data_IF_705510004427
#
_entry.id   IF_705510004427
#
_cell.length_a   1.000
_cell.length_b   1.000
_cell.length_c   1.000
_cell.angle_alpha   90.00
_cell.angle_beta   90.00
_cell.angle_gamma   90.00
#
_symmetry.space_group_name_H-M   'P 1'
#
loop_
_entity.id
_entity.type
_entity.pdbx_description
1 polymer ?
#
# COMPACT_ATOMS: atom_id res chain seq x y z
N UNK A 1 -16.57 3.85 28.84
CA UNK A 1 -16.04 4.96 27.75
C UNK A 1 -14.68 3.53 26.60
N UNK A 2 -15.72 3.63 25.28
CA UNK A 2 -15.08 2.69 24.20
C UNK A 2 -14.10 1.84 24.43
N UNK A 3 -14.36 0.70 23.70
CA UNK A 3 -13.30 -0.61 23.41
C UNK A 3 -14.34 -1.45 22.33
N UNK A 4 -14.87 -0.84 21.55
CA UNK A 4 -15.52 -1.65 20.52
C UNK A 4 -14.22 -2.67 19.42
N UNK A 5 -14.19 -3.93 19.90
CA UNK A 5 -13.24 -4.91 19.23
C UNK A 5 -14.73 -5.04 18.41
N UNK A 6 -13.93 -5.02 17.02
CA UNK A 6 -14.67 -5.38 15.75
C UNK A 6 -13.43 -6.72 15.27
N UNK A 7 -13.84 -7.72 16.14
CA UNK A 7 -13.51 -9.12 15.38
C UNK A 7 -14.92 -9.81 14.35
N UNK A 8 -14.77 -9.05 13.27
CA UNK A 8 -15.51 -9.54 12.53
C UNK A 8 -15.55 -11.33 11.91
N UNK A 9 -15.64 -11.89 13.20
CA UNK A 9 -15.68 -13.69 13.05
C UNK A 9 -16.93 -13.55 11.99
N UNK A 10 -16.30 -13.28 10.31
CA UNK A 10 -16.88 -14.14 8.89
C UNK A 10 -17.06 -15.76 9.09
N UNK A 11 -17.69 -16.48 9.58
CA UNK A 11 -17.62 -17.79 8.94
C UNK A 11 -17.54 -17.68 7.71
N UNK A 12 -17.34 -17.36 6.70
CA UNK A 12 -17.32 -17.53 5.15
C UNK A 12 -16.80 -18.94 4.86
N UNK A 13 -17.60 -19.74 4.48
CA UNK A 13 -17.55 -21.37 3.60
C UNK A 13 -16.23 -21.02 3.37
N UNK A 14 -15.28 -22.35 2.70
CA UNK A 14 -14.10 -22.44 2.27
C UNK A 14 -15.00 -22.72 0.69
N UNK A 15 -15.00 -21.57 0.09
CA UNK A 15 -14.57 -21.31 -1.36
C UNK A 15 -13.00 -21.78 -1.19
N UNK A 16 -12.83 -22.66 -1.84
CA UNK A 16 -11.57 -23.18 -2.82
C UNK A 16 -10.71 -22.19 -3.18
N UNK A 17 -9.31 -22.44 -2.81
CA UNK A 17 -8.22 -21.67 -3.32
C UNK A 17 -8.44 -21.37 -4.49
N UNK A 18 -8.92 -20.02 -4.72
CA UNK A 18 -9.46 -19.41 -6.48
C UNK A 18 -8.71 -18.35 -6.38
N UNK A 19 -7.29 -18.64 -7.34
CA UNK A 19 -6.47 -17.33 -7.72
C UNK A 19 -7.31 -15.91 -8.13
N UNK A 20 -7.40 -15.09 -7.10
CA UNK A 20 -7.96 -13.41 -7.24
C UNK A 20 -7.93 -13.01 -8.41
N UNK A 21 -6.88 -13.34 -9.24
CA UNK A 21 -6.94 -13.25 -10.85
C UNK A 21 -7.97 -14.08 -11.60
N UNK A 22 -8.43 -15.24 -11.57
CA UNK A 22 -9.03 -15.87 -11.67
C UNK A 22 -10.91 -15.08 -11.09
N UNK A 23 -10.74 -14.39 -10.20
CA UNK A 23 -11.93 -14.04 -9.67
C UNK A 23 -12.43 -12.70 -10.32
N UNK A 24 -10.99 -11.55 -10.50
CA UNK A 24 -10.92 -10.88 -11.33
C UNK A 24 -11.55 -11.04 -12.61
N UNK A 25 -11.26 -11.88 -13.19
CA UNK A 25 -11.46 -12.21 -14.40
C UNK A 25 -13.08 -12.72 -14.82
N UNK A 26 -13.25 -13.62 -14.10
CA UNK A 26 -14.60 -13.93 -13.96
C UNK A 26 -16.19 -12.81 -13.72
N UNK A 27 -15.66 -11.80 -12.72
CA UNK A 27 -16.31 -10.95 -11.92
C UNK A 27 -16.58 -9.92 -13.32
N UNK A 28 -15.14 -9.72 -14.14
CA UNK A 28 -15.28 -8.77 -14.96
C UNK A 28 -16.22 -9.18 -15.97
N UNK A 29 -16.35 -10.58 -16.37
CA UNK A 29 -16.91 -10.99 -17.65
C UNK A 29 -18.32 -11.11 -17.30
N UNK A 30 -18.79 -11.54 -16.34
CA UNK A 30 -20.34 -11.66 -15.63
C UNK A 30 -20.62 -9.80 -15.86
N UNK A 31 -19.91 -8.83 -15.36
CA UNK A 31 -20.20 -7.70 -15.24
C UNK A 31 -20.21 -7.07 -16.95
N UNK A 32 -19.15 -7.26 -17.49
CA UNK A 32 -19.38 -7.12 -19.45
C UNK A 32 -21.06 -8.08 -19.95
N UNK A 33 -21.08 -8.99 -19.09
CA UNK A 33 -22.34 -9.70 -19.84
C UNK A 33 -23.52 -8.69 -19.39
N UNK A 34 -23.68 -8.62 -18.43
CA UNK A 34 -24.85 -7.63 -17.59
C UNK A 34 -24.77 -6.43 -17.95
N UNK A 35 -23.73 -5.76 -18.15
CA UNK A 35 -23.71 -4.36 -18.67
C UNK A 35 -23.15 -3.71 -19.91
N UNK A 36 -22.50 -4.95 -20.64
CA UNK A 36 -21.87 -4.64 -22.10
C UNK A 36 -23.37 -4.46 -22.58
N UNK A 37 -23.65 -5.35 -22.64
CA UNK A 37 -25.00 -5.47 -23.76
C UNK A 37 -26.09 -4.38 -23.29
N UNK A 38 -26.02 -3.46 -22.79
CA UNK A 38 -26.82 -2.55 -22.18
C UNK A 38 -26.53 -1.15 -22.66
N UNK A 39 -25.13 -0.93 -22.59
CA UNK A 39 -24.74 0.43 -23.19
C UNK A 39 -24.36 0.48 -24.60
N UNK A 40 -25.98 1.00 -24.47
CA UNK A 40 -25.74 1.75 -25.92
C UNK A 40 -25.62 3.41 -25.95
N UNK A 41 -25.52 3.80 -24.84
CA UNK A 41 -25.32 5.43 -24.52
C UNK A 41 -23.99 5.56 -24.07
N UNK A 42 -23.05 5.54 -25.31
CA UNK A 42 -21.90 6.34 -25.55
C UNK A 42 -21.17 7.30 -24.38
N UNK A 43 -22.01 8.35 -23.65
CA UNK A 43 -21.84 9.06 -22.63
C UNK A 43 -21.34 8.51 -21.17
N UNK A 44 -22.51 7.27 -21.25
CA UNK A 44 -22.27 6.39 -19.96
C UNK A 44 -20.93 5.81 -19.86
N UNK A 45 -20.48 4.83 -21.16
CA UNK A 45 -19.48 4.29 -21.52
C UNK A 45 -18.25 5.55 -21.26
N UNK A 46 -18.05 6.52 -21.60
CA UNK A 46 -17.07 7.47 -21.54
C UNK A 46 -17.01 7.89 -19.89
N UNK A 47 -18.28 8.16 -19.31
CA UNK A 47 -18.20 8.63 -17.96
C UNK A 47 -17.54 7.06 -17.09
N UNK A 48 -17.97 5.65 -17.57
CA UNK A 48 -17.33 4.72 -17.08
C UNK A 48 -15.62 4.61 -16.76
N UNK A 49 -15.29 4.59 -17.83
CA UNK A 49 -13.75 4.73 -17.95
C UNK A 49 -13.15 5.74 -17.41
N UNK A 50 -13.98 7.27 -17.23
CA UNK A 50 -13.20 7.79 -16.52
C UNK A 50 -12.80 7.86 -15.23
N UNK A 51 -14.20 6.90 -14.60
CA UNK A 51 -13.88 6.68 -13.00
C UNK A 51 -13.22 5.83 -13.15
N UNK A 52 -13.00 4.43 -14.19
CA UNK A 52 -11.79 3.41 -13.78
C UNK A 52 -10.54 4.05 -13.59
N UNK A 53 -9.87 5.00 -14.54
CA UNK A 53 -8.88 5.19 -15.10
C UNK A 53 -8.56 6.26 -13.83
N UNK A 54 -9.49 7.00 -13.33
CA UNK A 54 -8.94 8.04 -12.53
C UNK A 54 -9.00 7.71 -11.04
N UNK A 55 -9.47 5.99 -10.50
CA UNK A 55 -10.09 5.39 -9.83
C UNK A 55 -8.09 4.93 -9.76
N UNK A 56 -7.96 4.07 -10.61
CA UNK A 56 -6.34 3.50 -11.03
C UNK A 56 -5.48 4.71 -10.29
N UNK A 57 -5.45 5.92 -10.96
CA UNK A 57 -4.50 6.32 -10.49
C UNK A 57 -4.36 7.08 -9.31
N UNK A 58 -5.46 7.31 -8.71
CA UNK A 58 -6.08 7.49 -7.31
C UNK A 58 -4.88 6.24 -6.07
N UNK A 59 -5.18 5.38 -6.76
CA UNK A 59 -4.79 3.61 -6.00
C UNK A 59 -3.08 4.07 -6.21
N UNK A 60 -2.62 4.06 -7.54
CA UNK A 60 -1.62 4.40 -8.06
C UNK A 60 -0.49 5.57 -6.75
N UNK A 61 -0.99 6.62 -6.99
CA UNK A 61 -0.57 7.91 -6.18
C UNK A 61 -0.59 7.81 -5.02
N UNK A 62 -1.65 6.74 -4.62
CA UNK A 62 -1.84 6.45 -2.80
C UNK A 62 -0.62 5.60 -2.43
N UNK A 63 0.11 4.42 -2.98
CA UNK A 63 1.00 3.84 -3.12
C UNK A 63 2.25 4.15 -3.27
N UNK A 64 2.56 5.23 -4.50
CA UNK A 64 3.77 5.81 -4.67
C UNK A 64 4.04 6.57 -3.24
N UNK A 65 3.19 7.56 -2.44
CA UNK A 65 3.18 8.34 -1.34
C UNK A 65 3.31 7.34 -0.28
N UNK A 66 2.76 6.66 0.03
CA UNK A 66 3.36 5.74 1.32
C UNK A 66 4.60 4.19 1.03
N UNK A 67 4.73 4.19 0.40
CA UNK A 67 6.21 3.77 -0.42
C UNK A 67 7.60 5.14 0.28
N UNK A 68 7.21 6.50 -0.56
CA UNK A 68 8.32 7.18 -0.37
C UNK A 68 7.75 7.40 1.71
N UNK A 69 6.52 7.19 2.01
CA UNK A 69 6.58 7.82 3.31
C UNK A 69 7.64 6.55 4.21
N UNK A 70 7.38 5.49 3.48
CA UNK A 70 8.47 4.06 4.89
C UNK A 70 9.47 4.89 3.96
N UNK A 71 9.98 5.07 3.63
CA UNK A 71 11.37 5.67 2.88
C UNK A 71 11.88 6.31 3.36
N UNK A 72 11.34 7.80 3.94
CA UNK A 72 11.57 8.41 4.83
C UNK A 72 12.00 8.16 6.25
N UNK A 73 11.04 7.36 6.73
CA UNK A 73 11.34 6.87 8.08
C UNK A 73 12.02 6.00 8.22
N UNK A 74 12.53 5.11 7.42
CA UNK A 74 13.60 4.27 7.58
C UNK A 74 14.71 5.45 7.48
N UNK A 75 15.33 6.15 6.36
CA UNK A 75 15.95 7.24 6.33
C UNK A 75 16.52 7.89 7.71
N UNK A 76 15.45 8.46 8.71
CA UNK A 76 14.96 9.27 9.73
C UNK A 76 15.64 8.27 10.78
N UNK A 77 15.43 7.09 10.87
CA UNK A 77 15.55 5.74 11.68
C UNK A 77 17.38 6.28 11.62
N UNK A 78 18.11 5.52 10.43
CA UNK A 78 18.95 5.52 10.31
C UNK A 78 20.30 6.98 10.77
N UNK A 79 19.45 8.27 10.33
CA UNK A 79 20.08 9.32 11.15
C UNK A 79 19.96 9.69 12.68
N UNK A 80 18.97 9.06 13.30
CA UNK A 80 18.77 9.03 14.67
C UNK A 80 19.90 8.21 15.16
N UNK A 81 19.37 6.77 14.40
CA UNK A 81 20.26 5.65 15.55
C UNK A 81 21.56 5.31 14.66
N UNK A 82 22.75 6.29 14.54
CA UNK A 82 23.87 5.85 13.59
C UNK A 82 24.86 4.07 14.29
N UNK A 83 23.85 2.96 13.76
CA UNK A 83 24.70 2.18 13.78
C UNK A 83 26.07 1.53 13.77
N UNK A 84 27.19 1.44 14.51
CA UNK A 84 27.93 1.03 14.56
C UNK A 84 28.22 -0.77 13.69
N UNK A 85 27.25 -1.29 13.00
CA UNK A 85 26.79 -2.16 12.22
C UNK A 85 26.68 -2.11 10.56
N UNK A 86 26.31 -0.41 10.98
CA UNK A 86 25.44 -0.29 9.46
C UNK A 86 26.86 -0.02 8.74
N UNK A 87 27.01 -0.17 7.14
CA UNK A 87 27.92 -0.58 6.34
C UNK A 87 28.51 1.23 6.33
N UNK A 88 29.83 0.64 6.29
CA UNK A 88 30.83 2.25 5.95
C UNK A 88 30.16 3.01 5.02
N UNK A 89 29.27 2.51 3.97
CA UNK A 89 29.11 4.15 3.27
C UNK A 89 27.82 4.54 3.88
N UNK A 90 26.69 3.81 4.35
CA UNK A 90 25.63 4.27 5.25
C UNK A 90 26.29 4.72 6.31
N UNK A 91 27.33 4.77 7.18
CA UNK A 91 27.52 5.94 7.86
C UNK A 91 28.43 6.84 7.33
N UNK A 92 29.21 6.68 6.73
CA UNK A 92 29.44 7.76 5.74
C UNK A 92 28.71 8.73 4.86
N UNK A 93 27.24 7.94 4.46
CA UNK A 93 26.10 9.07 4.13
C UNK A 93 25.34 9.93 5.69
N UNK A 94 25.44 9.32 6.47
CA UNK A 94 24.74 10.19 7.67
C UNK A 94 26.07 10.95 8.07
N UNK A 95 27.47 10.67 8.14
CA UNK A 95 28.43 11.33 9.19
C UNK A 95 28.68 12.56 7.72
N UNK A 96 28.12 12.96 6.60
CA UNK A 96 28.17 13.91 5.52
C UNK A 96 27.11 14.21 5.45
N UNK A 97 26.23 14.07 6.25
CA UNK A 97 24.82 15.21 6.01
C UNK A 97 23.73 14.69 4.33
N UNK A 98 24.12 13.34 4.03
CA UNK A 98 23.89 12.75 2.49
C UNK A 98 22.31 13.00 3.05
N UNK A 99 21.64 13.72 2.30
CA UNK A 99 19.75 13.94 2.51
C UNK A 99 19.40 13.49 0.96
N UNK A 100 20.00 13.10 0.40
CA UNK A 100 19.84 13.18 -1.14
C UNK A 100 18.47 12.05 -1.63
N UNK A 101 18.35 11.09 -0.47
CA UNK A 101 17.20 9.97 -0.41
C UNK A 101 16.13 10.19 0.30
N UNK A 102 16.54 11.02 1.50
CA UNK A 102 15.38 11.99 2.20
C UNK A 102 14.49 13.20 0.96
N UNK A 103 15.45 13.75 0.60
CA UNK A 103 15.05 14.82 -0.69
C UNK A 103 14.20 13.78 -2.03
N UNK A 104 14.73 12.99 -2.09
CA UNK A 104 14.44 12.24 -3.25
C UNK A 104 12.93 11.73 -3.13
N UNK A 105 12.38 10.80 -1.91
CA UNK A 105 11.11 10.73 -1.40
C UNK A 105 10.51 11.79 -0.99
N UNK A 106 10.71 12.91 -0.79
CA UNK A 106 9.89 14.20 -0.35
C UNK A 106 9.67 14.70 -1.99
N UNK A 107 10.22 14.89 -2.86
CA UNK A 107 9.98 15.17 -4.33
C UNK A 107 8.80 14.30 -4.41
N UNK A 108 9.09 12.99 -4.61
CA UNK A 108 8.02 11.82 -4.98
C UNK A 108 6.74 12.28 -4.30
N UNK A 109 6.38 12.17 -2.73
CA UNK A 109 5.47 12.85 -2.08
C UNK A 109 5.07 14.29 -3.13
N UNK A 110 5.87 15.18 -2.89
CA UNK A 110 5.05 16.64 -3.71
C UNK A 110 4.52 16.51 -4.85
N UNK A 111 5.54 15.41 -5.40
CA UNK A 111 4.81 15.29 -7.05
C UNK A 111 3.42 14.40 -7.11
N UNK A 112 3.56 13.05 -6.09
CA UNK A 112 2.33 12.30 -6.07
C UNK A 112 1.12 13.42 -5.19
N UNK A 113 1.16 14.46 -4.65
CA UNK A 113 0.52 15.80 -4.31
C UNK A 113 0.14 15.95 -5.14
N UNK A 114 0.25 17.04 -6.06
CA UNK A 114 0.52 17.75 -7.17
C UNK A 114 -0.58 16.80 -8.38
N UNK A 115 -0.39 15.45 -9.02
CA UNK A 115 -1.26 14.64 -9.26
C UNK A 115 -2.05 13.94 -8.43
N UNK A 116 -2.45 14.06 -7.67
CA UNK A 116 -3.72 13.47 -6.87
C UNK A 116 -4.45 15.30 -7.09
N UNK A 117 -3.55 16.73 -6.23
CA UNK A 117 -4.15 17.69 -6.81
C UNK A 117 -5.39 17.88 -8.75
N UNK A 118 -4.50 17.31 -9.77
CA UNK A 118 -4.73 17.02 -10.72
C UNK A 118 -6.07 16.43 -11.19
N UNK A 119 -6.03 14.91 -10.66
CA UNK A 119 -6.93 13.92 -10.48
C UNK A 119 -8.06 14.37 -9.95
N UNK A 120 -7.93 15.37 -8.65
CA UNK A 120 -9.23 15.63 -7.99
C UNK A 120 -10.25 16.54 -8.83
N UNK A 121 -9.36 17.52 -9.95
CA UNK A 121 -9.63 18.59 -10.83
C UNK A 121 -10.46 17.45 -11.56
N UNK A 122 -9.90 17.01 -12.36
CA UNK A 122 -10.95 15.94 -13.44
C UNK A 122 -11.73 15.41 -12.86
N UNK A 123 -11.70 14.66 -11.22
CA UNK A 123 -13.09 14.01 -11.10
C UNK A 123 -14.17 14.86 -10.63
N UNK A 124 -14.00 16.53 -10.30
CA UNK A 124 -14.88 17.34 -10.39
C UNK A 124 -15.75 17.65 -11.66
N UNK A 125 -15.25 17.68 -12.60
CA UNK A 125 -15.57 17.80 -13.97
C UNK A 125 -16.48 15.85 -14.88
N UNK A 126 -15.97 15.29 -13.96
CA UNK A 126 -16.70 13.90 -14.02
C UNK A 126 -17.60 13.76 -13.50
N UNK A 127 -18.10 14.12 -11.87
CA UNK A 127 -18.86 14.02 -11.04
C UNK A 127 -20.45 14.30 -11.87
N UNK A 128 -20.50 14.95 -12.08
CA UNK A 128 -21.82 15.59 -12.40
C UNK A 128 -22.37 14.51 -13.80
N UNK A 129 -21.43 13.79 -14.12
CA UNK A 129 -21.80 13.00 -15.41
C UNK A 129 -21.82 11.36 -14.51
N UNK A 130 -21.47 11.56 -13.38
CA UNK A 130 -21.48 9.67 -12.60
C UNK A 130 -22.50 9.79 -12.26
N UNK A 131 -23.61 10.98 -11.44
CA UNK A 131 -24.89 11.01 -11.22
C UNK A 131 -26.18 10.63 -12.03
N UNK A 132 -25.21 11.27 -13.37
CA UNK A 132 -26.25 10.97 -14.53
C UNK A 132 -26.29 9.25 -15.43
N UNK A 133 -25.25 8.61 -15.00
CA UNK A 133 -25.16 7.28 -14.99
C UNK A 133 -26.06 6.59 -14.04
N UNK A 134 -26.62 5.41 -14.87
CA UNK A 134 -27.14 4.47 -14.37
C UNK A 134 -26.47 3.64 -12.78
N UNK A 135 -26.26 3.68 -11.85
CA UNK A 135 -25.43 3.50 -10.61
C UNK A 135 -24.81 2.24 -10.39
N UNK A 136 -25.84 1.01 -10.83
CA UNK A 136 -25.63 -0.33 -11.18
C UNK A 136 -24.24 -0.93 -11.44
N UNK A 137 -23.80 -0.26 -12.75
CA UNK A 137 -22.50 -0.66 -13.45
C UNK A 137 -21.21 -0.22 -12.36
N UNK A 138 -21.38 0.66 -11.90
CA UNK A 138 -20.21 1.43 -10.94
C UNK A 138 -20.67 0.76 -9.19
N UNK A 139 -21.28 0.34 -8.58
CA UNK A 139 -21.77 -0.11 -7.64
C UNK A 139 -21.52 -1.37 -7.75
N UNK A 140 -22.02 -2.33 -8.83
CA UNK A 140 -21.02 -3.99 -9.26
C UNK A 140 -19.78 -3.17 -9.22
N UNK A 141 -18.85 -2.66 -10.29
CA UNK A 141 -17.18 -2.66 -9.95
C UNK A 141 -16.84 -2.50 -8.53
N UNK A 142 -17.87 -1.71 -7.91
CA UNK A 142 -17.03 -1.20 -6.32
C UNK A 142 -17.01 -2.42 -5.47
N UNK A 143 -18.61 -3.31 -5.84
CA UNK A 143 -18.90 -4.56 -4.97
C UNK A 143 -17.60 -5.39 -5.19
N UNK A 144 -17.23 -5.82 -6.75
CA UNK A 144 -16.04 -6.31 -7.53
C UNK A 144 -15.02 -6.40 -6.43
N UNK A 145 -14.50 -5.40 -6.69
CA UNK A 145 -13.34 -4.38 -6.02
C UNK A 145 -13.18 -5.43 -4.45
N UNK A 146 -14.54 -4.75 -3.87
CA UNK A 146 -14.32 -5.23 -2.54
C UNK A 146 -13.96 -6.66 -2.46
N UNK A 147 -14.45 -7.27 -2.93
CA UNK A 147 -14.78 -8.71 -3.27
C UNK A 147 -13.50 -9.46 -3.42
N UNK A 148 -12.82 -9.01 -4.86
CA UNK A 148 -11.54 -9.51 -4.63
C UNK A 148 -10.10 -9.02 -3.81
N UNK A 149 -10.26 -7.99 -3.12
CA UNK A 149 -9.14 -7.74 -2.23
C UNK A 149 -9.51 -8.64 -1.44
N UNK A 150 -10.44 -8.96 -0.79
CA UNK A 150 -10.71 -9.69 0.52
C UNK A 150 -10.20 -11.04 0.14
N UNK A 151 -10.38 -11.23 -0.89
CA UNK A 151 -9.64 -12.81 -1.32
C UNK A 151 -8.32 -12.92 -1.37
N UNK A 152 -7.31 -11.44 -2.02
CA UNK A 152 -6.56 -11.69 -2.55
C UNK A 152 -5.75 -11.47 -0.90
N UNK A 153 -6.41 -10.48 0.20
CA UNK A 153 -6.01 -10.63 1.52
C UNK A 153 -5.72 -12.13 2.10
N UNK A 154 -6.79 -13.14 1.91
CA UNK A 154 -6.89 -14.19 2.44
C UNK A 154 -5.21 -15.18 1.89
N UNK A 155 -5.16 -14.99 0.56
CA UNK A 155 -4.23 -15.73 -0.16
C UNK A 155 -2.42 -15.25 0.35
N UNK A 156 -2.46 -13.43 0.82
CA UNK A 156 -1.02 -12.80 1.68
C UNK A 156 -0.70 -14.18 2.60
N UNK A 157 -0.55 -15.58 2.66
CA UNK A 157 -0.06 -15.94 3.73
C UNK A 157 1.13 -15.45 4.49
N UNK A 158 2.08 -15.68 2.92
CA UNK A 158 3.38 -15.02 3.40
C UNK A 158 3.88 -13.74 4.53
N UNK A 159 2.82 -13.08 3.89
CA UNK A 159 2.82 -11.37 4.58
C UNK A 159 2.49 -11.85 6.33
N UNK A 160 1.13 -12.58 6.03
CA UNK A 160 0.84 -12.80 7.39
C UNK A 160 1.50 -13.69 8.64
N UNK A 161 2.30 -14.60 7.96
CA UNK A 161 3.12 -15.17 8.93
C UNK A 161 4.61 -14.32 9.24
N UNK A 162 4.92 -13.62 8.25
CA UNK A 162 6.16 -12.51 8.44
C UNK A 162 5.66 -11.75 9.28
N UNK A 163 4.26 -11.21 9.08
CA UNK A 163 3.40 -10.30 10.22
C UNK A 163 3.58 -10.68 11.80
N UNK A 164 3.45 -12.28 11.74
CA UNK A 164 3.58 -12.72 13.32
C UNK A 164 4.62 -12.89 13.30
N UNK A 165 5.92 -13.22 12.69
CA UNK A 165 7.37 -13.28 13.00
C UNK A 165 7.78 -12.00 13.86
N UNK A 166 7.41 -10.94 13.16
CA UNK A 166 7.52 -9.66 13.77
C UNK A 166 7.29 -9.10 15.15
N UNK A 167 5.85 -9.56 15.54
CA UNK A 167 5.15 -9.95 16.40
C UNK A 167 6.23 -10.56 17.58
N UNK A 168 6.47 -11.38 17.55
CA UNK A 168 7.65 -11.93 18.28
C UNK A 168 8.82 -11.36 18.92
N UNK A 169 8.95 -10.65 17.49
CA UNK A 169 10.54 -10.07 17.80
C UNK A 169 10.47 -8.57 18.61
N UNK A 170 9.18 -8.16 18.34
CA UNK A 170 8.97 -7.33 19.43
C UNK A 170 8.75 -7.76 20.69
N UNK A 171 8.36 -8.21 20.80
CA UNK A 171 8.14 -9.84 22.47
C UNK A 171 8.91 -9.43 23.04
N UNK A 172 9.78 -9.73 22.19
CA UNK A 172 11.21 -10.38 23.09
C UNK A 172 12.04 -9.18 23.06
N UNK A 173 12.05 -7.94 22.37
CA UNK A 173 12.80 -6.74 22.13
C UNK A 173 12.44 -6.11 23.99
N UNK A 174 10.95 -6.28 23.80
CA UNK A 174 10.43 -5.47 25.10
C UNK A 174 10.60 -6.65 26.46
N UNK A 175 10.51 -7.74 26.85
CA UNK A 175 11.31 -8.60 27.00
C UNK A 175 12.67 -8.42 27.36
N UNK A 176 13.45 -7.91 26.40
CA UNK A 176 14.96 -7.40 26.82
C UNK A 176 14.92 -6.16 27.82
N UNK A 177 14.32 -5.28 27.45
CA UNK A 177 13.99 -3.68 27.84
C UNK A 177 13.32 -3.86 29.42
N UNK A 178 12.75 -4.86 29.72
CA UNK A 178 12.28 -4.83 30.81
C UNK A 178 14.03 -5.77 32.09
N UNK A 179 14.18 -6.76 31.53
CA UNK A 179 15.52 -7.07 31.61
C UNK A 179 16.43 -6.00 32.45
N UNK A 180 16.48 -5.07 31.33
CA UNK A 180 17.50 -4.07 31.50
C UNK A 180 17.27 -3.56 32.59
N UNK A 181 15.60 -2.63 32.86
CA UNK A 181 15.25 -1.43 33.69
C UNK A 181 15.56 -2.63 35.13
N UNK A 182 15.60 -4.22 35.33
CA UNK A 182 15.99 -4.59 36.56
C UNK A 182 17.12 -4.77 36.66
N UNK A 183 18.04 -4.89 35.72
CA UNK A 183 19.35 -4.34 36.17
C UNK A 183 19.96 -2.97 36.76
N UNK A 184 19.43 -1.51 36.00
CA UNK A 184 19.42 -0.92 36.70
C UNK A 184 18.51 -0.38 38.31
N UNK A 185 17.54 -1.07 38.20
CA UNK A 185 16.84 -0.92 39.39
C UNK A 185 17.89 -1.79 40.90
N UNK A 186 18.37 -2.79 40.16
CA UNK A 186 19.38 -3.75 41.44
C UNK A 186 20.32 -2.83 40.88
N UNK A 187 21.24 -1.62 40.49
CA UNK A 187 22.19 -1.21 40.29
C UNK A 187 21.90 0.04 41.04
N UNK A 188 20.57 0.36 41.23
CA UNK A 188 20.20 1.85 41.96
C UNK A 188 20.38 1.19 43.75
N UNK A 189 19.93 0.39 44.16
CA UNK A 189 19.61 -0.26 45.10
C UNK A 189 20.94 -0.58 46.14
N UNK A 190 21.90 -1.01 44.97
CA UNK A 190 23.26 -1.27 45.96
C UNK A 190 24.55 -0.13 46.38
N UNK A 191 24.71 -0.25 47.36
CA UNK A 191 25.87 0.78 47.98
C UNK A 191 26.66 0.89 47.54
N UNK A 192 27.32 -0.25 46.65
CA UNK A 192 28.56 -0.23 45.85
C UNK A 192 28.36 -0.45 44.58
N UNK A 193 28.77 0.36 43.73
CA UNK A 193 28.34 0.56 41.86
C UNK A 193 29.61 0.20 41.75
N UNK A 194 29.77 -1.18 41.04
CA UNK A 194 30.97 -2.24 40.35
C UNK A 194 31.12 -2.03 38.76
N UNK A 195 32.13 -1.69 38.22
CA UNK A 195 32.58 -1.57 37.11
C UNK A 195 32.20 -2.37 36.08
N UNK A 196 31.86 -3.99 36.63
CA UNK A 196 31.19 -4.81 35.59
C UNK A 196 30.33 -4.74 35.41
N UNK A 197 29.14 -4.11 36.36
CA UNK A 197 27.95 -4.30 36.40
C UNK A 197 27.62 -2.93 35.34
N UNK A 198 28.13 -1.53 35.11
CA UNK A 198 27.88 -0.60 34.51
C UNK A 198 28.11 -1.17 32.85
N UNK A 199 29.34 -2.05 32.79
CA UNK A 199 29.72 -2.97 31.77
C UNK A 199 28.85 -3.45 31.36
N UNK A 200 28.59 -4.15 31.81
CA UNK A 200 27.15 -5.00 31.77
C UNK A 200 25.89 -4.72 31.13
N UNK A 201 25.40 -3.76 32.05
CA UNK A 201 24.27 -2.98 31.42
C UNK A 201 24.57 -2.61 30.37
N UNK A 202 25.26 -1.73 30.01
CA UNK A 202 26.09 -1.23 28.84
C UNK A 202 25.62 -1.91 27.75
N UNK A 203 26.20 -3.17 27.79
CA UNK A 203 26.46 -4.34 27.04
C UNK A 203 25.00 -5.03 26.76
N UNK A 204 24.00 -4.79 27.31
CA UNK A 204 22.65 -5.46 27.20
C UNK A 204 21.70 -4.45 26.43
N UNK A 205 22.00 -2.72 26.90
CA UNK A 205 21.37 -1.60 26.14
C UNK A 205 21.79 -1.83 24.83
N UNK A 206 23.20 -1.60 24.65
CA UNK A 206 23.87 -1.71 23.13
C UNK A 206 23.45 -2.83 22.37
N UNK A 207 23.10 -4.08 22.94
CA UNK A 207 22.21 -5.10 22.18
C UNK A 207 21.09 -5.02 21.78
N UNK A 208 20.18 -5.13 22.63
CA UNK A 208 18.81 -4.48 22.74
C UNK A 208 18.47 -3.36 22.00
N UNK A 209 18.89 -2.19 21.91
CA UNK A 209 19.21 -1.11 20.85
C UNK A 209 19.07 -1.85 19.62
N UNK A 210 19.72 -2.83 18.93
CA UNK A 210 20.49 -3.44 17.86
C UNK A 210 19.07 -4.49 17.63
N UNK A 211 18.82 -5.23 18.85
CA UNK A 211 17.59 -5.94 18.41
C UNK A 211 16.11 -5.10 17.35
N UNK A 212 16.34 -3.79 18.65
CA UNK A 212 14.98 -3.43 18.08
C UNK A 212 14.86 -2.66 17.15
N UNK A 213 16.28 -1.96 16.52
CA UNK A 213 16.55 -1.56 14.87
C UNK A 213 16.12 -2.83 14.01
N UNK A 214 16.74 -3.45 14.17
CA UNK A 214 16.64 -5.13 13.28
C UNK A 214 14.73 -5.14 12.85
N UNK A 215 14.39 -5.07 13.99
CA UNK A 215 12.78 -5.01 14.17
C UNK A 215 11.83 -4.16 13.43
N UNK A 216 12.52 -3.30 13.55
CA UNK A 216 12.05 -1.74 12.76
C UNK A 216 12.53 -1.81 11.34
N UNK A 217 13.46 -2.15 10.92
CA UNK A 217 13.89 -2.77 9.37
C UNK A 217 12.80 -4.12 9.02
N UNK A 218 12.35 -4.86 9.68
CA UNK A 218 11.89 -6.03 9.10
C UNK A 218 10.73 -5.67 9.05
N UNK A 219 10.24 -4.87 10.07
CA UNK A 219 8.49 -4.05 9.59
C UNK A 219 8.45 -3.75 8.40
N UNK A 220 9.42 -2.50 8.20
CA UNK A 220 9.68 -1.69 7.02
C UNK A 220 9.39 -2.54 6.09
N UNK A 221 10.41 -3.45 5.75
CA UNK A 221 10.24 -4.33 4.37
C UNK A 221 9.21 -5.14 4.38
N UNK A 222 8.82 -5.75 5.12
CA UNK A 222 7.57 -6.39 4.88
C UNK A 222 6.02 -5.03 4.76
N UNK A 223 5.90 -3.99 5.23
CA UNK A 223 5.07 -2.91 4.50
C UNK A 223 5.61 -2.20 3.42
N UNK A 224 6.95 -2.63 3.03
CA UNK A 224 7.42 -1.95 1.07
C UNK A 224 7.02 -3.32 0.47
N UNK A 225 6.69 -4.88 0.66
CA UNK A 225 6.72 -5.69 0.18
C UNK A 225 5.08 -5.93 0.14
N UNK A 226 4.32 -5.47 1.00
CA UNK A 226 2.34 -5.28 0.84
C UNK A 226 2.20 -4.54 0.82
N UNK A 227 2.98 -3.13 0.38
CA UNK A 227 2.31 -2.23 -0.69
C UNK A 227 2.76 -2.25 -2.36
N UNK A 228 3.59 -3.11 -2.44
CA UNK A 228 4.01 -3.49 -4.02
C UNK A 228 2.72 -4.63 -4.30
N UNK A 229 2.98 -5.75 -3.74
CA UNK A 229 1.64 -6.53 -3.74
C UNK A 229 0.26 -5.81 -3.52
N UNK A 230 -0.05 -4.83 -2.88
CA UNK A 230 -1.54 -4.12 -3.17
C UNK A 230 -1.93 -3.43 -4.59
N UNK A 231 -0.45 -2.82 -4.71
CA UNK A 231 -0.20 -1.99 -6.28
C UNK A 231 -0.41 -3.26 -7.39
N UNK A 232 0.15 -3.68 -6.96
CA UNK A 232 -0.13 -5.51 -8.59
C UNK A 232 -1.41 -5.48 -8.08
N UNK A 233 -2.42 -5.76 -7.14
CA UNK A 233 -3.67 -6.45 -7.41
C UNK A 233 -4.06 -5.05 -8.27
N UNK A 234 -4.39 -3.72 -7.59
CA UNK A 234 -4.64 -2.57 -8.44
C UNK A 234 -4.62 -2.46 -9.03
N UNK A 235 -3.48 -2.77 -10.28
CA UNK A 235 -2.95 -2.84 -11.27
C UNK A 235 -3.53 -3.71 -12.40
N UNK A 236 -3.31 -4.55 -11.70
CA UNK A 236 -4.47 -6.00 -12.33
C UNK A 236 -5.45 -5.78 -12.55
N UNK A 237 -6.66 -5.64 -11.20
CA UNK A 237 -7.93 -5.31 -11.58
C UNK A 237 -8.39 -4.36 -12.30
N UNK A 238 -7.87 -3.07 -11.89
CA UNK A 238 -8.61 -2.11 -12.76
C UNK A 238 -8.21 -2.16 -14.71
N UNK A 239 -6.80 -2.47 -15.03
CA UNK A 239 -6.59 -3.26 -16.46
C UNK A 239 -7.49 -4.43 -16.47
N UNK A 240 -7.78 -4.94 -15.79
CA UNK A 240 -8.98 -6.20 -16.58
C UNK A 240 -10.25 -5.46 -17.04
N UNK A 241 -10.58 -4.55 -15.95
CA UNK A 241 -12.07 -4.08 -16.13
C UNK A 241 -12.08 -2.96 -17.64
N UNK A 242 -11.05 -2.46 -17.50
CA UNK A 242 -10.18 -1.21 -18.16
C UNK A 242 -10.60 -2.17 -19.89
N UNK A 243 -9.70 -2.98 -20.04
CA UNK A 243 -9.43 -3.84 -21.18
C UNK A 243 -11.06 -4.28 -22.21
N UNK A 244 -11.29 -5.00 -20.96
CA UNK A 244 -12.91 -5.45 -21.30
C UNK A 244 -13.71 -3.95 -22.05
N UNK A 245 -14.12 -2.95 -21.65
CA UNK A 245 -14.44 -2.16 -22.26
C UNK A 245 -13.55 -1.49 -23.48
N UNK A 246 -11.92 -1.36 -23.40
CA UNK A 246 -11.51 -0.81 -24.40
C UNK A 246 -12.27 -2.06 -25.82
N UNK A 247 -12.22 -3.16 -25.66
CA UNK A 247 -12.22 -4.22 -26.55
C UNK A 247 -13.74 -3.88 -27.15
N UNK A 248 -14.96 -3.49 -26.39
CA UNK A 248 -16.38 -3.42 -26.93
C UNK A 248 -15.90 -2.02 -27.28
N UNK A 249 -15.57 -0.62 -27.27
CA UNK A 249 -15.28 0.54 -27.89
C UNK A 249 -14.82 -0.02 -29.44
N UNK A 250 -13.52 -0.56 -29.58
CA UNK A 250 -12.54 -0.60 -30.67
C UNK A 250 -13.17 -1.70 -31.88
N UNK A 251 -14.43 -2.42 -31.01
CA UNK A 251 -15.33 -3.50 -31.73
C UNK A 251 -16.19 -2.82 -32.48
N UNK A 252 -16.77 -2.27 -31.33
CA UNK A 252 -18.23 -1.39 -32.01
C UNK A 252 -18.16 0.24 -33.06
N UNK A 253 -16.87 0.52 -33.27
CA UNK A 253 -15.87 1.33 -34.25
C UNK A 253 -16.99 2.80 -33.77
N UNK A 254 -16.86 2.90 -32.48
CA UNK A 254 -17.28 4.01 -31.69
C UNK A 254 -16.08 5.46 -31.79
N UNK A 255 -15.51 6.09 -33.08
CA UNK A 255 -14.11 6.37 -33.14
C UNK A 255 -14.20 7.97 -32.43
N UNK A 256 -15.39 8.53 -31.90
CA UNK A 256 -14.93 9.63 -31.40
C UNK A 256 -15.36 9.06 -29.72
N UNK A 257 -14.13 8.75 -28.80
CA UNK A 257 -14.60 8.93 -28.00
C UNK A 257 -13.31 9.60 -27.11
N UNK A 258 -13.47 10.76 -26.26
CA UNK A 258 -12.80 11.48 -25.65
C UNK A 258 -13.51 11.09 -24.00
N UNK A 259 -11.80 11.07 -23.52
CA UNK A 259 -11.82 10.70 -22.00
C UNK A 259 -11.31 11.39 -21.37
N UNK A 260 -12.26 12.38 -20.23
CA UNK A 260 -11.68 13.41 -19.16
C UNK A 260 -10.31 13.03 -18.49
N UNK A 261 -9.95 11.69 -18.42
CA UNK A 261 -8.86 11.00 -17.44
C UNK A 261 -7.54 11.44 -18.00
N UNK A 262 -7.34 11.81 -19.04
CA UNK A 262 -5.95 11.76 -19.77
C UNK A 262 -5.99 13.13 -20.06
N UNK A 263 -4.44 13.93 -19.97
CA UNK A 263 -4.47 15.64 -20.60
C UNK A 263 -4.29 15.45 -22.13
N UNK A 264 -4.54 14.13 -22.57
CA UNK A 264 -4.29 14.42 -24.18
C UNK A 264 -5.90 14.25 -24.55
N UNK A 265 -6.84 13.67 -23.36
CA UNK A 265 -8.04 13.49 -24.17
C UNK A 265 -8.57 12.19 -24.84
N UNK A 266 -7.16 11.40 -25.10
CA UNK A 266 -7.41 9.97 -25.71
C UNK A 266 -7.68 9.00 -25.08
N UNK A 267 -8.44 8.17 -25.67
CA UNK A 267 -8.23 6.63 -25.09
C UNK A 267 -7.17 5.81 -25.14
N UNK A 268 -6.36 5.57 -24.01
CA UNK A 268 -5.19 4.88 -23.42
C UNK A 268 -5.25 3.45 -24.02
N UNK A 269 -3.93 3.14 -24.72
CA UNK A 269 -4.07 1.52 -24.74
C UNK A 269 -4.35 1.20 -23.43
N UNK A 270 -4.52 -0.19 -22.94
CA UNK A 270 -4.61 -0.72 -21.16
C UNK A 270 -3.23 -0.99 -21.07
N UNK A 271 -2.25 -1.43 -22.16
CA UNK A 271 -0.67 -2.14 -21.37
C UNK A 271 -0.11 -0.92 -21.57
N UNK A 272 0.07 0.58 -22.07
CA UNK A 272 0.76 1.41 -21.99
C UNK A 272 0.16 2.36 -20.36
N UNK A 273 -0.87 1.99 -20.23
CA UNK A 273 -0.98 2.91 -19.08
C UNK A 273 -1.43 2.18 -17.64
N UNK A 274 -1.52 1.24 -17.27
CA UNK A 274 -1.52 0.02 -16.26
C UNK A 274 0.02 -0.46 -16.21
N UNK A 275 0.99 0.35 -15.69
CA UNK A 275 2.53 -0.44 -15.72
C UNK A 275 2.73 -0.80 -14.20
#
# INVERSE_FOLDING_TARGET
MKQYFFITFLTLQLYAHADYEQIINHHAHAWKKSYGATLDNTAHLQTLIDVILLSYQIAQESCTMMLAKLTMQEELLKIYTPSLNDSWHTNMQVINNDTSILENALDAIKQSQATLQNIFNQLKTVAPRIIQINPQPTQTLISDLKHSLMIWGKQQHEITAQLCCIQQEFSSAIAMISDIKLMFDTMGNTAELKNCHLKEAAGCVSKTTKDIESVFAHVTQVRKISILKIQTFFTKFFQTYYTMLYQLLTTEQKYNFITLATDDKKLPHPDAFFI
#
